data_IF_362342077730
#
_entry.id   IF_362342077730
#
_cell.length_a   1.000
_cell.length_b   1.000
_cell.length_c   1.000
_cell.angle_alpha   90.00
_cell.angle_beta   90.00
_cell.angle_gamma   90.00
#
_symmetry.space_group_name_H-M   'P 1'
#
loop_
_entity.id
_entity.type
_entity.pdbx_description
1 polymer ?
#
# COMPACT_ATOMS: atom_id res chain seq x y z
N UNK A 1 18.62 3.79 2.64
CA UNK A 1 17.20 3.65 1.84
C UNK A 1 15.81 3.31 2.28
N UNK A 2 15.22 3.68 3.42
CA UNK A 2 14.00 3.61 3.75
C UNK A 2 13.24 2.67 2.68
N UNK A 3 12.81 1.52 3.27
CA UNK A 3 11.78 0.89 2.17
C UNK A 3 10.35 0.86 2.41
N UNK A 4 9.83 1.38 1.56
CA UNK A 4 8.27 1.46 1.87
C UNK A 4 7.65 0.35 0.79
N UNK A 5 6.79 0.22 1.22
CA UNK A 5 5.31 -0.83 0.55
C UNK A 5 4.24 -0.26 0.13
N UNK A 6 3.50 0.14 -0.78
CA UNK A 6 2.31 0.78 -0.97
C UNK A 6 1.44 -0.83 -1.54
N UNK A 7 0.26 -0.59 -0.98
CA UNK A 7 -0.54 -1.90 -0.85
C UNK A 7 -1.69 -1.04 -1.27
N UNK A 8 -2.20 -1.77 -2.93
CA UNK A 8 -3.83 -1.50 -3.37
C UNK A 8 -4.01 -2.68 -3.90
N UNK A 9 -5.34 -2.25 -4.28
CA UNK A 9 -6.57 -3.13 -4.89
C UNK A 9 -7.16 -2.72 -6.28
N UNK A 10 -6.61 -1.77 -7.06
CA UNK A 10 -7.23 -1.39 -7.82
C UNK A 10 -8.34 -0.39 -8.09
N UNK A 11 -8.58 -0.24 -6.80
CA UNK A 11 -9.80 0.84 -7.25
C UNK A 11 -9.32 2.37 -7.30
N UNK A 12 -10.69 3.15 -7.31
CA UNK A 12 -10.37 3.92 -7.80
C UNK A 12 -9.70 5.19 -6.83
N UNK A 13 -9.93 5.31 -6.30
CA UNK A 13 -8.98 5.89 -4.98
C UNK A 13 -7.44 5.46 -4.71
N UNK A 14 -7.32 4.04 -4.61
CA UNK A 14 -6.05 3.37 -4.97
C UNK A 14 -5.09 4.31 -6.30
N UNK A 15 -5.74 4.32 -7.38
CA UNK A 15 -5.09 5.16 -8.65
C UNK A 15 -4.45 6.51 -8.35
N UNK A 16 -5.41 7.21 -7.53
CA UNK A 16 -5.36 8.51 -6.88
C UNK A 16 -4.42 8.73 -5.89
N UNK A 17 -4.48 7.85 -5.00
CA UNK A 17 -3.03 7.76 -4.29
C UNK A 17 -1.91 7.34 -4.84
N UNK A 18 -1.51 6.26 -5.33
CA UNK A 18 -0.76 6.10 -6.27
C UNK A 18 0.31 7.21 -7.18
N UNK A 19 -0.71 7.67 -7.79
CA UNK A 19 -0.27 9.50 -8.53
C UNK A 19 -0.10 10.13 -7.92
N UNK A 20 -0.65 10.88 -6.67
CA UNK A 20 -0.61 11.96 -6.60
C UNK A 20 0.62 11.77 -5.06
N UNK A 21 0.74 10.56 -4.39
CA UNK A 21 1.81 10.59 -3.31
C UNK A 21 3.07 10.29 -3.77
N UNK A 22 3.11 9.23 -4.38
CA UNK A 22 4.05 8.28 -4.70
C UNK A 22 5.60 8.88 -5.83
N UNK A 23 5.15 9.82 -6.77
CA UNK A 23 5.96 10.85 -7.21
C UNK A 23 6.33 12.43 -6.00
N UNK A 24 5.62 11.90 -5.03
CA UNK A 24 6.47 13.48 -4.41
C UNK A 24 7.68 13.07 -2.81
N UNK A 25 7.49 11.41 -3.24
CA UNK A 25 8.84 10.90 -2.49
C UNK A 25 10.31 10.49 -2.98
N UNK A 26 10.91 11.11 -2.56
CA UNK A 26 12.75 11.09 -2.94
C UNK A 26 12.98 9.63 -2.99
N UNK A 27 13.16 9.09 -4.76
CA UNK A 27 13.57 7.90 -4.65
C UNK A 27 15.01 7.70 -4.37
N UNK A 28 16.05 8.45 -3.85
CA UNK A 28 17.31 8.35 -3.52
C UNK A 28 17.42 8.17 -2.31
N UNK A 29 16.34 8.32 -1.32
CA UNK A 29 15.73 7.74 0.03
C UNK A 29 15.20 6.45 0.47
N UNK A 30 13.88 6.63 -0.54
CA UNK A 30 12.91 5.69 -0.26
C UNK A 30 13.30 5.15 -1.38
N UNK A 31 12.86 3.18 -1.36
CA UNK A 31 12.93 2.17 -1.84
C UNK A 31 11.19 1.93 -1.96
N UNK A 32 10.43 2.09 -3.07
CA UNK A 32 8.90 1.95 -3.05
C UNK A 32 8.59 0.65 -3.82
N UNK A 33 7.75 -0.41 -3.21
CA UNK A 33 7.66 -1.16 -4.18
C UNK A 33 5.81 -1.44 -3.71
N UNK A 34 5.20 -1.66 -5.00
CA UNK A 34 3.80 -1.20 -5.50
C UNK A 34 3.08 -2.88 -5.60
N UNK A 35 2.60 -3.06 -4.99
CA UNK A 35 1.71 -4.32 -4.28
C UNK A 35 0.31 -4.57 -4.58
N UNK A 36 -0.05 -5.02 -5.94
CA UNK A 36 -1.78 -5.55 -5.99
C UNK A 36 -2.32 -6.25 -5.48
N UNK A 37 -2.79 -6.89 -4.32
CA UNK A 37 -3.45 -6.91 -3.39
C UNK A 37 -4.30 -8.44 -4.20
N UNK A 38 -5.31 -7.71 -5.27
CA UNK A 38 -5.79 -8.08 -5.79
C UNK A 38 -5.23 -9.22 -6.84
N UNK A 39 -4.20 -9.16 -7.20
CA UNK A 39 -3.60 -9.79 -8.60
C UNK A 39 -2.68 -10.81 -7.46
N UNK A 40 -2.36 -10.23 -6.17
CA UNK A 40 -1.27 -10.92 -5.65
C UNK A 40 -1.80 -11.50 -3.98
N UNK A 41 -2.67 -11.84 -4.47
CA UNK A 41 -3.22 -12.51 -3.02
C UNK A 41 -2.93 -13.08 -2.22
N UNK A 42 -1.39 -14.17 -2.66
CA UNK A 42 -0.85 -14.44 -1.42
C UNK A 42 -0.27 -13.76 -0.60
N UNK A 43 0.03 -12.09 -1.14
CA UNK A 43 0.73 -11.00 -0.14
C UNK A 43 -0.20 -10.47 0.69
N UNK A 44 -1.51 -10.81 0.88
CA UNK A 44 -2.62 -10.40 1.72
C UNK A 44 -2.20 -10.53 2.95
N UNK A 45 -1.54 -11.81 3.18
CA UNK A 45 -1.10 -12.19 4.50
C UNK A 45 0.39 -11.64 5.22
N UNK A 46 0.56 -10.78 3.95
CA UNK A 46 1.87 -10.34 4.26
C UNK A 46 1.61 -8.77 5.10
N UNK A 47 0.52 -7.87 4.28
CA UNK A 47 0.13 -6.81 4.65
C UNK A 47 -1.02 -6.84 5.77
N UNK A 48 -1.23 -8.10 5.92
CA UNK A 48 -2.11 -7.81 7.60
C UNK A 48 -1.09 -8.18 8.90
N UNK A 49 -0.13 -8.49 8.73
CA UNK A 49 1.29 -9.04 9.39
C UNK A 49 1.89 -7.37 9.60
N UNK A 50 2.00 -6.96 8.51
CA UNK A 50 2.34 -5.44 8.37
C UNK A 50 1.53 -4.30 9.31
N UNK A 51 0.47 -4.92 9.45
CA UNK A 51 -0.88 -4.17 10.15
C UNK A 51 -1.54 -3.29 9.23
N UNK A 52 -1.95 -3.56 7.72
CA UNK A 52 -2.72 -3.22 7.02
C UNK A 52 -4.25 -3.37 7.22
N UNK A 53 -5.10 -2.67 7.59
CA UNK A 53 -6.55 -2.82 7.99
C UNK A 53 -7.12 -2.33 6.32
N UNK A 54 -6.99 -1.72 5.95
CA UNK A 54 -7.58 -1.04 4.70
C UNK A 54 -6.40 -0.84 3.49
N UNK A 55 -7.08 -0.61 2.09
CA UNK A 55 -6.22 -0.15 1.08
C UNK A 55 -6.76 1.07 0.62
N UNK A 56 -6.09 2.36 -0.05
CA UNK A 56 -4.43 2.12 -0.67
C UNK A 56 -4.21 2.53 1.52
N UNK A 57 -2.63 1.72 0.87
CA UNK A 57 -1.93 2.15 2.29
C UNK A 57 -0.37 1.93 1.39
N UNK A 58 0.04 2.90 3.12
CA UNK A 58 2.13 2.62 2.61
C UNK A 58 2.16 2.12 3.85
N UNK A 59 3.00 1.30 3.69
CA UNK A 59 4.01 0.76 5.03
C UNK A 59 5.46 1.02 5.22
N UNK A 60 6.25 1.83 5.75
CA UNK A 60 7.43 2.84 5.83
C UNK A 60 8.00 2.42 7.44
N UNK A 61 8.94 1.37 7.44
CA UNK A 61 9.80 1.07 8.41
C UNK A 61 9.21 0.54 9.39
N UNK A 62 8.29 -0.44 8.86
CA UNK A 62 6.95 -1.18 9.51
C UNK A 62 5.89 0.05 10.48
N UNK A 63 6.19 1.02 9.97
CA UNK A 63 4.81 2.15 10.39
C UNK A 63 3.45 1.92 9.02
N UNK A 64 2.67 2.05 9.31
CA UNK A 64 1.23 1.88 8.69
C UNK A 64 0.67 3.10 8.55
N UNK A 65 0.07 3.15 6.85
CA UNK A 65 -0.54 4.89 6.81
C UNK A 65 -1.20 4.47 6.16
N UNK A 66 -2.77 4.28 6.52
CA UNK A 66 -3.74 4.31 5.73
C UNK A 66 -4.14 5.39 5.06
N UNK A 67 -4.18 5.44 3.51
CA UNK A 67 -4.49 6.40 2.37
C UNK A 67 -5.93 6.71 2.23
N UNK A 68 -6.86 7.95 2.45
CA UNK A 68 -7.75 7.73 2.46
C UNK A 68 -8.91 6.53 1.72
N UNK A 69 -9.03 5.78 3.10
CA UNK A 69 -9.92 4.09 3.19
C UNK A 69 -10.59 4.11 1.92
N UNK A 70 -9.94 3.25 0.80
CA UNK A 70 -10.62 2.80 -0.65
C UNK A 70 -11.61 1.30 0.30
N UNK A 71 -11.11 0.18 0.62
CA UNK A 71 -11.27 -1.00 0.88
C UNK A 71 -10.54 -1.78 1.92
N UNK A 72 -11.47 -2.24 2.84
CA UNK A 72 -11.04 -2.90 4.07
C UNK A 72 -10.28 -3.99 3.27
N UNK A 73 -9.04 -4.53 4.08
CA UNK A 73 -8.29 -5.87 3.44
C UNK A 73 -8.95 -7.16 3.80
N UNK A 74 -10.13 -7.24 5.21
CA UNK A 74 -10.40 -8.42 4.90
C UNK A 74 -11.80 -8.42 4.23
N UNK A 75 -12.26 -7.17 2.73
CA UNK A 75 -12.85 -7.63 1.53
C UNK A 75 -12.06 -7.73 0.48
N UNK A 76 -10.84 -8.16 0.71
CA UNK A 76 -9.87 -9.16 -0.30
C UNK A 76 -9.51 -10.63 -0.04
N UNK A 77 -10.44 -10.75 0.79
CA UNK A 77 -10.42 -12.45 1.33
C UNK A 77 -11.45 -13.11 0.21
#
# INVERSE_FOLDING_TARGET
MTKAIYYHAGCAICVEAERSLLPLLDRKQVDIEVVHLAEQSARIAEAEKAGVKSVPALVVDGQVLHLNFGAALSDLK
#
